data_IF_243761583864
#
_entry.id   IF_243761583864
#
_cell.length_a   1.000
_cell.length_b   1.000
_cell.length_c   1.000
_cell.angle_alpha   90.00
_cell.angle_beta   90.00
_cell.angle_gamma   90.00
#
_symmetry.space_group_name_H-M   'P 1'
#
loop_
_entity.id
_entity.type
_entity.pdbx_description
1 polymer ?
#
# COMPACT_ATOMS: atom_id res chain seq x y z
N UNK A 1 -11.74 -27.13 -0.91
CA UNK A 1 -10.85 -26.32 -1.38
C UNK A 1 -10.46 -25.27 -2.43
N UNK A 2 -11.62 -24.71 -2.64
CA UNK A 2 -11.57 -23.30 -2.99
C UNK A 2 -11.03 -22.58 -2.41
N UNK A 3 -11.58 -21.99 -1.27
CA UNK A 3 -10.55 -21.08 -0.23
C UNK A 3 -9.47 -21.01 -0.30
N UNK A 4 -8.37 -21.38 -0.37
CA UNK A 4 -7.24 -21.25 -0.93
C UNK A 4 -6.72 -20.45 -1.87
N UNK A 5 -7.54 -20.21 -2.97
CA UNK A 5 -7.17 -19.55 -4.11
C UNK A 5 -7.02 -18.61 -3.75
N UNK A 6 -8.86 -18.37 -3.33
CA UNK A 6 -9.22 -16.52 -3.20
C UNK A 6 -8.09 -16.05 -2.31
N UNK A 7 -8.00 -16.79 -1.20
CA UNK A 7 -6.67 -15.82 -0.11
C UNK A 7 -5.23 -15.31 -1.11
N UNK A 8 -4.91 -16.28 -1.29
CA UNK A 8 -3.58 -16.79 -2.34
C UNK A 8 -3.22 -15.42 -3.19
N UNK A 9 -4.30 -15.40 -3.68
CA UNK A 9 -5.02 -14.06 -4.73
C UNK A 9 -4.53 -12.77 -4.26
N UNK A 10 -5.61 -12.81 -3.09
CA UNK A 10 -5.33 -10.97 -2.71
C UNK A 10 -3.94 -11.08 -1.85
N UNK A 11 -3.51 -11.73 -1.53
CA UNK A 11 -1.87 -11.63 -1.13
C UNK A 11 -0.95 -11.02 -1.86
N UNK A 12 -1.11 -11.78 -3.22
CA UNK A 12 -0.48 -11.72 -4.51
C UNK A 12 -0.57 -9.57 -5.11
N UNK A 13 -2.22 -9.80 -5.02
CA UNK A 13 -2.48 -8.23 -5.89
C UNK A 13 -1.88 -7.31 -4.39
N UNK A 14 -2.06 -7.65 -3.21
CA UNK A 14 -1.21 -6.66 -2.48
C UNK A 14 0.37 -6.18 -2.24
N UNK A 15 1.12 -7.58 -2.75
CA UNK A 15 2.38 -7.71 -3.00
C UNK A 15 2.85 -7.00 -4.19
N UNK A 16 2.00 -6.63 -4.77
CA UNK A 16 1.70 -6.30 -5.95
C UNK A 16 1.99 -4.77 -5.95
N UNK A 17 0.88 -4.36 -5.52
CA UNK A 17 0.97 -2.99 -5.37
C UNK A 17 2.32 -2.42 -4.34
N UNK A 18 2.24 -3.15 -3.33
CA UNK A 18 3.56 -2.62 -2.26
C UNK A 18 4.72 -2.52 -3.50
N UNK A 19 5.07 -3.49 -3.85
CA UNK A 19 6.13 -3.49 -4.73
C UNK A 19 6.23 -2.47 -6.01
N UNK A 20 4.79 -2.09 -6.72
CA UNK A 20 4.76 -0.97 -7.69
C UNK A 20 5.12 0.35 -7.26
N UNK A 21 4.34 0.56 -6.02
CA UNK A 21 4.47 1.69 -5.26
C UNK A 21 5.96 1.82 -5.20
N UNK A 22 6.59 1.05 -4.22
CA UNK A 22 8.41 1.39 -4.63
C UNK A 22 8.57 1.55 -5.38
N UNK A 23 8.96 1.00 -6.18
CA UNK A 23 9.39 1.06 -8.11
C UNK A 23 8.91 2.01 -7.92
N UNK A 24 8.03 3.01 -8.37
CA UNK A 24 7.55 4.39 -8.50
C UNK A 24 6.49 4.22 -9.98
N UNK A 25 6.29 2.90 -10.26
CA UNK A 25 5.42 2.43 -11.20
C UNK A 25 3.81 2.67 -11.09
N UNK A 26 3.65 4.22 -11.51
CA UNK A 26 2.66 4.75 -11.38
C UNK A 26 1.58 4.35 -12.40
N UNK A 27 1.00 3.96 -13.28
CA UNK A 27 0.58 3.36 -14.32
C UNK A 27 0.39 1.83 -13.80
N UNK A 28 0.64 1.20 -13.13
CA UNK A 28 0.91 -0.25 -12.55
C UNK A 28 0.33 0.29 -11.25
N UNK A 29 0.26 1.00 -10.37
CA UNK A 29 -0.57 1.46 -9.08
C UNK A 29 -2.21 1.75 -9.38
N UNK A 30 -2.50 2.69 -10.62
CA UNK A 30 -3.57 3.23 -10.95
C UNK A 30 -4.24 2.19 -11.52
N UNK A 31 -3.29 0.75 -12.16
CA UNK A 31 -4.21 -0.45 -12.86
C UNK A 31 -4.88 -1.19 -11.70
N UNK A 32 -4.17 -1.39 -11.00
CA UNK A 32 -4.16 -2.07 -9.57
C UNK A 32 -5.24 -2.08 -9.43
N UNK A 33 -5.50 -0.71 -8.13
CA UNK A 33 -6.69 -0.34 -7.81
C UNK A 33 -7.78 -0.10 -8.38
N UNK A 34 -8.00 0.37 -9.91
CA UNK A 34 -8.89 0.97 -10.29
C UNK A 34 -9.83 -0.68 -10.72
N UNK A 35 -8.47 -1.74 -10.73
CA UNK A 35 -9.01 -2.94 -10.96
C UNK A 35 -9.39 -3.90 -9.33
N UNK A 36 -9.18 -3.42 -8.79
CA UNK A 36 -9.36 -3.96 -7.25
C UNK A 36 -9.45 -2.43 -6.14
N UNK A 37 -10.11 -1.92 -5.94
CA UNK A 37 -10.64 -0.99 -4.91
C UNK A 37 -10.65 -1.17 -3.38
N UNK A 38 -10.80 -2.54 -3.46
CA UNK A 38 -10.36 -3.15 -1.99
C UNK A 38 -8.86 -3.14 -1.50
N UNK A 39 -7.73 -3.17 -2.17
CA UNK A 39 -6.58 -2.68 -1.80
C UNK A 39 -6.18 -1.62 -1.61
N UNK A 40 -6.47 -0.65 -1.97
CA UNK A 40 -6.40 1.02 -1.19
C UNK A 40 -5.42 0.82 0.22
N UNK A 41 -6.58 0.34 1.43
CA UNK A 41 -6.27 -0.05 2.71
C UNK A 41 -5.68 -1.01 3.15
N UNK A 42 -5.37 -2.43 1.82
CA UNK A 42 -5.10 -3.56 2.57
C UNK A 42 -3.77 -3.17 2.91
N UNK A 43 -3.48 -4.05 4.32
CA UNK A 43 -2.38 -4.04 4.74
C UNK A 43 -1.50 -5.58 4.24
N UNK A 44 -0.58 -5.10 3.72
CA UNK A 44 0.60 -6.13 3.64
C UNK A 44 1.31 -6.28 4.94
N UNK A 45 2.65 -7.28 4.79
CA UNK A 45 3.04 -7.77 5.85
C UNK A 45 3.20 -6.79 6.79
N UNK A 46 3.19 -7.08 8.19
CA UNK A 46 3.38 -6.20 9.44
C UNK A 46 2.69 -5.43 9.41
N UNK A 47 1.33 -4.99 8.60
CA UNK A 47 0.48 -4.26 8.73
C UNK A 47 0.55 -3.09 8.05
N UNK A 48 1.79 -3.36 7.20
CA UNK A 48 2.18 -1.88 6.09
C UNK A 48 1.26 -1.84 4.88
N UNK A 49 0.63 -0.53 4.85
CA UNK A 49 -0.63 0.13 3.97
C UNK A 49 0.48 0.74 3.00
N UNK A 50 -0.18 0.62 1.54
CA UNK A 50 0.16 1.45 0.25
C UNK A 50 0.91 2.46 0.60
N UNK A 51 -0.06 3.66 1.36
CA UNK A 51 0.06 5.11 1.65
C UNK A 51 1.50 5.17 2.60
N UNK A 52 1.70 3.99 3.46
CA UNK A 52 3.08 4.14 3.93
C UNK A 52 4.26 3.99 3.11
N UNK A 53 4.11 2.27 2.38
CA UNK A 53 5.34 2.60 1.44
C UNK A 53 5.56 3.65 0.56
N UNK A 54 4.72 4.78 -0.17
CA UNK A 54 4.43 5.58 -0.70
C UNK A 54 5.07 7.04 -0.07
N UNK A 55 5.19 7.17 1.24
CA UNK A 55 5.57 7.71 2.17
C UNK A 55 7.05 7.73 2.81
N UNK A 56 7.33 6.90 2.53
CA UNK A 56 8.50 5.63 3.03
C UNK A 56 9.63 6.16 1.81
N UNK A 57 9.09 5.84 1.06
CA UNK A 57 10.16 6.12 -0.35
C UNK A 57 10.28 7.70 -0.94
N UNK A 58 9.10 8.57 -0.28
CA UNK A 58 9.01 9.96 -0.35
C UNK A 58 8.17 9.91 -2.01
N UNK A 59 7.33 9.21 -1.94
CA UNK A 59 6.72 9.47 -3.62
C UNK A 59 5.48 9.68 -3.64
N UNK A 60 5.53 11.37 -3.42
CA UNK A 60 4.38 12.53 -2.82
C UNK A 60 3.38 12.17 -3.78
N UNK A 61 3.80 11.94 -5.49
CA UNK A 61 2.76 11.90 -6.53
C UNK A 61 1.89 9.89 -6.43
N UNK A 62 2.16 9.83 -6.15
CA UNK A 62 2.19 7.95 -5.82
C UNK A 62 0.91 8.43 -4.14
N UNK A 63 1.56 9.24 -3.60
CA UNK A 63 0.77 9.38 -2.01
C UNK A 63 -0.70 10.10 -2.13
N UNK A 64 -0.89 11.30 -3.45
CA UNK A 64 -1.54 11.63 -3.80
C UNK A 64 -2.89 10.94 -4.36
N UNK A 65 -2.65 10.03 -5.37
CA UNK A 65 -3.33 8.91 -5.75
C UNK A 65 -3.86 8.57 -4.78
N UNK A 66 -3.38 7.68 -4.12
CA UNK A 66 -3.68 6.81 -3.14
C UNK A 66 -4.59 7.65 -2.08
N UNK A 67 -4.19 8.47 -1.30
CA UNK A 67 -5.23 9.39 -0.99
C UNK A 67 -6.54 10.34 -1.32
N UNK A 68 -6.26 10.51 -2.80
CA UNK A 68 -7.44 10.47 -3.56
C UNK A 68 -8.44 9.85 -4.13
N UNK A 69 -7.97 8.33 -3.59
CA UNK A 69 -9.25 7.40 -3.51
C UNK A 69 -9.09 6.62 -2.14
N UNK A 70 -8.91 7.22 -1.49
CA UNK A 70 -9.34 7.51 -0.07
C UNK A 70 -8.90 6.01 0.87
N UNK A 71 -7.44 6.60 0.82
CA UNK A 71 -6.38 5.95 1.77
C UNK A 71 -6.28 6.37 3.20
N UNK A 72 -6.48 5.71 4.03
CA UNK A 72 -6.60 6.29 5.86
C UNK A 72 -5.58 6.29 5.47
N UNK A 73 -5.27 7.60 6.04
CA UNK A 73 -4.32 8.48 6.51
C UNK A 73 -3.49 8.06 8.06
N UNK A 74 -4.53 7.34 8.89
CA UNK A 74 -4.13 7.19 10.07
C UNK A 74 -4.18 5.91 10.50
N UNK A 75 -4.12 4.92 9.30
CA UNK A 75 -3.94 3.42 9.35
C UNK A 75 -2.20 2.93 9.92
N UNK A 76 -2.78 2.33 11.01
CA UNK A 76 -1.57 1.90 11.88
C UNK A 76 -0.81 0.55 11.25
N UNK A 77 0.15 0.46 11.43
CA UNK A 77 0.96 -0.94 11.12
C UNK A 77 1.05 -2.23 12.69
N UNK A 78 1.28 -3.03 12.77
CA UNK A 78 1.40 -3.92 13.49
C UNK A 78 2.01 -3.22 15.05
N UNK A 79 3.06 -2.33 14.53
CA UNK A 79 4.06 -1.49 15.60
C UNK A 79 3.01 -0.44 16.10
N UNK A 80 1.82 -0.01 16.00
CA UNK A 80 1.44 1.21 15.74
C UNK A 80 1.67 2.50 15.43
N UNK A 81 2.52 2.43 14.26
CA UNK A 81 2.63 3.38 13.95
C UNK A 81 2.36 3.63 12.03
N UNK A 82 1.52 5.36 12.49
CA UNK A 82 1.06 5.70 10.79
C UNK A 82 1.97 5.79 9.91
N UNK A 83 2.04 6.30 8.34
CA UNK A 83 2.03 5.89 7.31
C UNK A 83 3.22 7.58 7.47
N UNK A 84 2.60 7.96 8.80
CA UNK A 84 3.85 9.52 8.86
C UNK A 84 5.10 9.25 9.85
N UNK A 85 4.64 8.30 10.73
CA UNK A 85 5.74 7.43 11.54
C UNK A 85 7.02 6.91 10.70
N UNK A 86 6.83 6.25 9.69
CA UNK A 86 7.18 5.53 8.71
C UNK A 86 8.05 6.19 7.89
N UNK A 87 7.59 7.89 7.74
CA UNK A 87 8.93 8.81 6.52
C UNK A 87 9.43 9.34 6.97
N UNK A 88 9.41 9.14 8.29
CA UNK A 88 10.83 9.84 9.11
C UNK A 88 11.69 8.71 9.99
N UNK A 89 11.40 7.73 9.95
CA UNK A 89 12.15 6.66 10.05
C UNK A 89 13.17 5.88 9.12
N UNK A 90 12.89 6.42 8.13
CA UNK A 90 13.85 6.18 6.70
C UNK A 90 14.87 6.84 6.48
N UNK A 91 15.40 8.02 7.10
CA UNK A 91 16.51 8.62 7.53
C UNK A 91 17.64 8.04 8.52
N UNK A 92 17.90 7.28 8.80
CA UNK A 92 18.96 6.97 9.76
C UNK A 92 19.54 5.39 8.77
#
# INVERSE_FOLDING_TARGET
MLVYNFRSNKTKYRYALHRAIKDGDFEKVKHLINNDSTLINSKYKDGITALSVALKYKNLPIAKILLNNGADINAKNNSGHTALHMSIISDW
#
